data_IF_708778611287
#
_entry.id   IF_708778611287
#
_cell.length_a   1.000
_cell.length_b   1.000
_cell.length_c   1.000
_cell.angle_alpha   90.00
_cell.angle_beta   90.00
_cell.angle_gamma   90.00
#
_symmetry.space_group_name_H-M   'P 1'
#
loop_
_entity.id
_entity.type
_entity.pdbx_description
1 polymer ?
#
# COMPACT_ATOMS: atom_id res chain seq x y z
N UNK A 1 -18.78 0.55 55.71
CA UNK A 1 -18.53 -0.81 56.12
C UNK A 1 -16.95 -1.00 55.10
N UNK A 2 -16.70 -0.57 54.44
CA UNK A 2 -15.30 -0.42 53.37
C UNK A 2 -14.11 -0.02 54.44
N UNK A 3 -14.19 0.95 55.11
CA UNK A 3 -13.51 2.11 55.73
C UNK A 3 -12.84 1.50 57.28
N UNK A 4 -13.47 0.50 57.73
CA UNK A 4 -13.23 -0.25 59.04
C UNK A 4 -12.12 -1.62 58.89
N UNK A 5 -12.64 -2.05 57.30
CA UNK A 5 -11.31 -2.94 56.78
C UNK A 5 -10.43 -2.70 56.73
N UNK A 6 -9.94 -1.74 55.82
CA UNK A 6 -8.68 -1.19 55.86
C UNK A 6 -7.59 -0.93 56.79
N UNK A 7 -8.45 -0.19 58.16
CA UNK A 7 -7.68 0.04 59.36
C UNK A 7 -7.45 -1.37 60.02
N UNK A 8 -7.72 -2.41 60.01
CA UNK A 8 -8.04 -3.62 60.78
C UNK A 8 -6.59 -4.35 60.08
N UNK A 9 -6.36 -4.38 58.56
CA UNK A 9 -5.31 -4.74 57.50
C UNK A 9 -3.92 -4.33 58.30
N UNK A 10 -4.16 -3.13 58.80
CA UNK A 10 -2.65 -2.54 58.66
C UNK A 10 -2.37 -2.39 60.08
N UNK A 11 -2.93 -3.42 61.15
CA UNK A 11 -2.51 -3.66 62.38
C UNK A 11 -2.07 -5.03 62.39
N UNK A 12 -2.80 -5.72 61.48
CA UNK A 12 -2.02 -6.75 61.23
C UNK A 12 -0.74 -7.38 60.69
N UNK A 13 0.09 -6.66 59.68
CA UNK A 13 0.91 -6.30 59.30
C UNK A 13 2.33 -5.28 59.90
N UNK A 14 2.84 -5.73 60.86
CA UNK A 14 3.90 -4.84 60.94
C UNK A 14 4.81 -4.19 60.33
N UNK A 15 5.16 -2.84 60.77
CA UNK A 15 5.51 -1.99 59.55
C UNK A 15 7.51 -2.45 59.70
N UNK A 16 7.82 -2.55 58.25
CA UNK A 16 8.80 -2.75 58.14
C UNK A 16 9.30 -2.94 56.54
N UNK A 17 8.14 -3.00 55.47
CA UNK A 17 8.63 -2.90 54.33
C UNK A 17 7.91 -2.31 53.33
N UNK A 18 7.94 -1.09 53.07
CA UNK A 18 7.57 -0.16 52.22
C UNK A 18 8.43 0.93 52.14
N UNK A 19 9.45 1.12 52.37
CA UNK A 19 10.73 2.04 52.10
C UNK A 19 11.59 2.24 50.93
N UNK A 20 11.07 2.09 49.35
CA UNK A 20 12.02 2.64 48.44
C UNK A 20 10.91 3.76 47.12
N UNK A 21 10.76 4.31 47.33
CA UNK A 21 10.04 5.33 46.13
C UNK A 21 10.76 5.43 45.06
N UNK A 22 9.90 5.10 44.05
CA UNK A 22 10.52 4.90 42.45
C UNK A 22 10.83 6.31 41.95
N UNK A 23 12.31 6.27 41.50
CA UNK A 23 13.31 7.05 40.82
C UNK A 23 12.25 8.45 40.18
N UNK A 24 11.50 9.37 40.21
CA UNK A 24 11.86 10.62 40.00
C UNK A 24 10.95 11.66 41.33
N UNK A 25 12.44 11.50 42.13
CA UNK A 25 12.76 12.97 42.59
C UNK A 25 13.82 13.57 42.10
N UNK A 26 13.65 13.78 40.96
CA UNK A 26 14.37 14.89 40.19
C UNK A 26 13.81 16.47 41.27
N UNK A 27 14.69 17.21 41.57
CA UNK A 27 15.25 18.64 42.04
C UNK A 27 13.72 19.26 42.14
N UNK A 28 12.98 18.64 43.31
CA UNK A 28 11.58 19.46 43.88
C UNK A 28 12.37 21.05 44.18
N UNK A 29 12.89 21.76 43.06
CA UNK A 29 13.25 23.44 43.88
C UNK A 29 11.84 23.40 43.74
N UNK A 30 11.98 23.90 45.08
CA UNK A 30 10.37 24.71 45.70
C UNK A 30 9.95 26.00 44.56
N UNK A 31 9.39 25.62 43.47
CA UNK A 31 8.41 26.53 42.94
C UNK A 31 7.90 27.81 43.53
N UNK A 32 8.18 29.34 43.44
CA UNK A 32 7.48 29.92 44.42
C UNK A 32 5.89 30.42 43.98
N UNK A 33 5.23 30.43 44.46
CA UNK A 33 3.98 30.73 44.55
C UNK A 33 3.23 31.24 42.97
N UNK A 34 3.89 32.99 43.01
CA UNK A 34 4.37 33.46 41.68
C UNK A 34 4.47 33.19 40.54
N UNK A 35 5.34 32.02 40.37
CA UNK A 35 6.01 30.92 39.23
C UNK A 35 4.83 30.21 38.78
N UNK A 36 4.36 29.71 39.99
CA UNK A 36 3.07 28.71 39.46
C UNK A 36 1.76 29.62 39.00
N UNK A 37 1.38 30.60 39.27
CA UNK A 37 0.66 31.27 38.68
C UNK A 37 0.77 31.69 37.29
N UNK A 38 2.25 32.10 37.25
CA UNK A 38 2.40 32.70 35.84
C UNK A 38 2.70 31.67 35.00
N UNK A 39 3.15 30.20 35.33
CA UNK A 39 2.96 29.23 34.49
C UNK A 39 1.58 28.73 33.81
N UNK A 40 0.71 29.09 35.14
CA UNK A 40 -0.86 28.54 34.94
C UNK A 40 -1.75 29.58 33.86
N UNK A 41 -0.98 30.49 33.78
CA UNK A 41 -1.69 31.95 32.93
C UNK A 41 -1.26 31.36 31.54
N UNK A 42 0.11 31.56 31.08
CA UNK A 42 0.59 31.03 30.20
C UNK A 42 -0.22 29.60 29.37
N UNK A 43 -0.19 29.03 29.94
CA UNK A 43 -0.98 27.61 29.84
C UNK A 43 -2.34 27.80 29.69
N UNK A 44 -3.08 28.91 30.48
CA UNK A 44 -4.39 29.25 30.20
C UNK A 44 -4.36 30.35 28.60
N UNK A 45 -3.43 30.87 28.69
CA UNK A 45 -3.33 31.79 27.38
C UNK A 45 -3.21 31.16 26.24
N UNK A 46 -2.16 29.95 26.10
CA UNK A 46 -1.67 28.99 25.29
C UNK A 46 -3.00 27.89 24.89
N UNK A 47 -3.86 27.39 26.07
CA UNK A 47 -5.11 26.61 25.54
C UNK A 47 -6.55 27.59 24.89
N UNK A 48 -6.35 29.18 25.19
CA UNK A 48 -7.72 29.59 24.87
C UNK A 48 -7.14 29.95 23.04
N UNK A 49 -5.60 30.20 22.97
CA UNK A 49 -5.55 30.33 21.50
C UNK A 49 -5.33 29.12 20.80
N UNK A 50 -5.24 27.83 21.01
CA UNK A 50 -5.64 26.61 20.58
C UNK A 50 -7.16 25.97 20.18
N UNK A 51 -8.07 26.91 21.42
CA UNK A 51 -9.41 27.12 20.81
C UNK A 51 -9.95 27.27 20.00
N UNK A 52 -9.60 28.68 19.68
CA UNK A 52 -9.63 29.57 18.49
C UNK A 52 -8.81 29.17 17.39
N UNK A 53 -7.75 28.43 17.39
CA UNK A 53 -7.52 27.76 15.57
C UNK A 53 -7.75 26.59 15.34
N UNK A 54 -8.63 25.42 16.67
CA UNK A 54 -9.10 24.52 16.31
C UNK A 54 -10.40 24.92 15.71
N UNK A 55 -11.20 26.05 15.74
CA UNK A 55 -12.67 26.59 15.33
C UNK A 55 -12.39 26.89 14.21
N UNK A 56 -10.99 27.59 14.33
CA UNK A 56 -11.22 28.50 12.52
C UNK A 56 -10.70 26.69 11.33
N UNK A 57 -9.58 25.87 11.54
CA UNK A 57 -9.69 24.65 11.29
C UNK A 57 -11.38 23.63 10.81
N UNK A 58 -11.82 23.96 11.92
CA UNK A 58 -13.12 23.18 11.34
C UNK A 58 -13.95 23.71 10.64
N UNK A 59 -14.16 25.07 10.49
CA UNK A 59 -14.46 26.10 9.64
C UNK A 59 -14.19 25.75 8.34
N UNK A 60 -12.92 26.00 8.40
CA UNK A 60 -11.76 25.24 6.86
C UNK A 60 -12.41 24.03 6.33
N UNK A 61 -12.51 23.08 7.20
CA UNK A 61 -12.85 21.66 6.43
C UNK A 61 -14.10 21.77 6.29
N UNK A 62 -15.60 22.40 7.26
CA UNK A 62 -16.64 22.49 6.45
C UNK A 62 -16.52 23.19 5.27
N UNK A 63 -15.92 24.14 4.95
CA UNK A 63 -15.83 24.73 3.78
C UNK A 63 -15.18 24.37 2.22
N UNK A 64 -14.48 23.57 3.15
CA UNK A 64 -13.24 22.38 2.15
C UNK A 64 -14.37 21.17 1.33
N UNK A 65 -14.89 20.67 2.66
CA UNK A 65 -15.93 19.93 1.97
C UNK A 65 -17.37 19.84 1.10
N UNK A 66 -17.59 21.24 1.57
CA UNK A 66 -18.52 21.76 0.15
C UNK A 66 -18.15 22.17 -1.29
N UNK A 67 -16.85 22.63 -1.05
CA UNK A 67 -16.60 22.90 -2.43
C UNK A 67 -16.22 21.37 -3.17
N UNK A 68 -16.16 20.30 -2.07
CA UNK A 68 -15.54 19.33 -2.54
C UNK A 68 -16.58 18.33 -3.36
N UNK A 69 -18.17 18.83 -3.16
CA UNK A 69 -19.33 18.27 -3.50
C UNK A 69 -19.85 18.96 -4.74
N UNK A 70 -19.22 20.18 -4.45
CA UNK A 70 -19.97 21.33 -5.81
C UNK A 70 -19.23 21.01 -6.48
N UNK A 71 -17.67 20.67 -6.89
CA UNK A 71 -16.64 20.36 -7.64
C UNK A 71 -16.84 18.89 -8.56
N UNK A 72 -17.10 18.37 -7.67
CA UNK A 72 -17.51 16.77 -7.71
C UNK A 72 -18.62 16.62 -8.83
N UNK A 73 -20.10 17.27 -8.16
CA UNK A 73 -21.12 17.35 -8.98
C UNK A 73 -21.38 18.27 -10.42
N UNK A 74 -20.61 19.24 -10.27
CA UNK A 74 -20.22 19.96 -11.58
C UNK A 74 -19.87 19.31 -12.79
N UNK A 75 -19.03 18.63 -12.12
CA UNK A 75 -17.92 17.40 -13.41
C UNK A 75 -18.77 16.29 -13.86
N UNK A 76 -19.58 15.55 -13.09
CA UNK A 76 -20.50 15.10 -13.00
C UNK A 76 -21.48 15.09 -14.13
N UNK A 77 -21.74 16.38 -13.80
CA UNK A 77 -22.88 16.86 -15.05
C UNK A 77 -22.11 17.42 -16.35
N UNK A 78 -21.22 18.27 -16.15
CA UNK A 78 -20.67 18.48 -17.66
C UNK A 78 -20.11 16.81 -18.50
N UNK A 79 -19.56 15.73 -17.18
CA UNK A 79 -19.17 14.89 -18.29
C UNK A 79 -20.52 14.17 -19.11
N UNK A 80 -22.14 14.00 -18.23
CA UNK A 80 -23.05 13.72 -19.06
C UNK A 80 -23.32 14.25 -19.76
N UNK A 81 -23.41 15.76 -20.11
CA UNK A 81 -23.41 16.84 -21.20
C UNK A 81 -22.46 15.98 -22.01
N UNK A 82 -21.58 16.21 -22.05
CA UNK A 82 -20.62 16.16 -22.89
C UNK A 82 -20.41 14.74 -23.33
N UNK A 83 -20.96 13.41 -22.94
CA UNK A 83 -21.34 12.65 -23.52
C UNK A 83 -22.43 11.93 -24.37
N UNK A 84 -23.68 13.00 -24.08
CA UNK A 84 -24.24 13.05 -24.85
C UNK A 84 -24.71 13.93 -25.74
N UNK A 85 -23.28 15.02 -25.91
CA UNK A 85 -23.46 15.82 -27.20
C UNK A 85 -22.13 15.00 -28.77
N UNK A 86 -21.09 14.20 -28.11
CA UNK A 86 -20.51 13.35 -28.37
C UNK A 86 -21.27 12.26 -29.34
N UNK A 87 -22.12 11.55 -28.30
CA UNK A 87 -23.44 10.82 -28.97
C UNK A 87 -24.23 11.25 -30.29
N UNK A 88 -24.50 12.38 -29.91
CA UNK A 88 -25.25 13.27 -31.09
C UNK A 88 -23.97 13.76 -32.43
N UNK A 89 -23.26 14.21 -32.10
CA UNK A 89 -22.26 14.45 -33.00
C UNK A 89 -21.86 13.69 -33.54
N UNK A 90 -21.97 11.97 -33.44
CA UNK A 90 -21.06 10.53 -33.67
C UNK A 90 -22.74 10.26 -34.91
N UNK A 91 -23.72 10.29 -34.53
CA UNK A 91 -25.37 10.57 -35.43
C UNK A 91 -25.35 11.48 -36.72
N UNK A 92 -24.71 12.34 -35.96
CA UNK A 92 -24.50 13.72 -37.57
C UNK A 92 -23.70 13.39 -38.35
N UNK A 93 -22.54 12.64 -38.14
CA UNK A 93 -21.19 12.57 -39.16
C UNK A 93 -21.56 11.88 -40.11
N UNK A 94 -22.33 10.77 -39.69
CA UNK A 94 -23.08 9.88 -40.65
C UNK A 94 -23.79 10.48 -42.16
N UNK A 95 -24.71 11.40 -41.74
CA UNK A 95 -25.57 12.15 -42.71
C UNK A 95 -24.67 13.79 -43.61
N UNK A 96 -23.05 14.45 -42.65
CA UNK A 96 -22.82 15.67 -43.07
C UNK A 96 -22.22 15.75 -44.05
N UNK A 97 -21.70 16.86 -44.33
CA UNK A 97 -20.58 17.18 -45.82
C UNK A 97 -19.39 17.59 -45.22
N UNK A 98 -18.16 17.57 -46.12
CA UNK A 98 -16.86 17.22 -45.78
C UNK A 98 -16.31 19.06 -45.13
N UNK A 99 -17.43 20.01 -45.21
CA UNK A 99 -17.22 21.15 -43.80
C UNK A 99 -17.54 20.71 -42.75
N UNK A 100 -18.54 20.36 -42.47
CA UNK A 100 -19.48 19.92 -41.38
C UNK A 100 -18.88 18.55 -40.48
N UNK A 101 -17.85 17.73 -41.48
CA UNK A 101 -17.19 16.65 -40.50
C UNK A 101 -16.18 17.76 -40.16
N UNK A 102 -15.24 18.66 -40.88
CA UNK A 102 -14.39 19.02 -39.74
C UNK A 102 -14.52 20.08 -38.81
N UNK A 103 -15.89 20.63 -38.81
CA UNK A 103 -16.30 21.09 -37.93
C UNK A 103 -16.21 19.91 -36.66
N UNK A 104 -17.34 18.78 -36.67
CA UNK A 104 -17.51 17.91 -36.22
C UNK A 104 -16.33 17.09 -35.41
N UNK A 105 -15.22 17.30 -35.98
CA UNK A 105 -13.64 16.68 -35.72
C UNK A 105 -13.33 17.76 -34.62
N UNK A 106 -13.39 18.95 -35.04
CA UNK A 106 -12.66 19.71 -34.19
C UNK A 106 -13.61 19.85 -32.97
N UNK A 107 -15.03 20.27 -32.92
CA UNK A 107 -15.81 19.77 -31.11
C UNK A 107 -15.45 18.77 -30.73
N UNK A 108 -15.01 17.32 -31.66
CA UNK A 108 -14.82 15.95 -30.56
C UNK A 108 -13.49 16.14 -30.15
N UNK A 109 -12.18 16.88 -30.80
CA UNK A 109 -11.03 17.40 -30.11
C UNK A 109 -11.34 18.72 -28.62
N UNK A 110 -12.23 19.04 -28.86
CA UNK A 110 -12.28 20.33 -27.78
C UNK A 110 -12.93 19.45 -26.66
N UNK A 111 -13.79 18.68 -27.09
CA UNK A 111 -14.62 17.59 -25.69
C UNK A 111 -13.25 17.27 -25.45
N UNK A 112 -12.30 16.19 -26.01
CA UNK A 112 -11.01 15.64 -25.15
C UNK A 112 -9.84 16.32 -24.77
N UNK A 113 -10.08 17.87 -24.96
CA UNK A 113 -9.66 18.83 -24.35
C UNK A 113 -10.19 18.56 -22.95
N UNK A 114 -10.95 19.18 -23.02
CA UNK A 114 -12.34 19.45 -21.36
C UNK A 114 -12.36 18.33 -20.90
N UNK A 115 -12.60 16.83 -21.28
CA UNK A 115 -12.26 16.16 -20.28
C UNK A 115 -10.93 15.48 -19.91
N UNK A 116 -9.72 15.72 -20.75
CA UNK A 116 -8.34 16.09 -20.16
C UNK A 116 -8.40 16.92 -19.15
N UNK A 117 -8.82 18.01 -18.81
CA UNK A 117 -9.11 19.06 -17.63
C UNK A 117 -9.68 18.05 -16.55
N UNK A 118 -10.53 17.78 -16.79
CA UNK A 118 -11.48 17.07 -15.62
C UNK A 118 -10.84 16.11 -14.98
N UNK A 119 -10.12 15.21 -15.83
CA UNK A 119 -8.95 14.61 -15.47
C UNK A 119 -7.78 14.47 -14.00
N UNK A 120 -7.82 15.82 -14.69
CA UNK A 120 -6.39 16.94 -13.67
C UNK A 120 -7.18 17.71 -12.17
N UNK A 121 -8.38 17.98 -12.97
CA UNK A 121 -9.24 18.53 -11.53
C UNK A 121 -9.84 16.98 -10.56
N UNK A 122 -10.00 16.11 -11.17
CA UNK A 122 -10.82 15.02 -10.31
C UNK A 122 -9.09 14.43 -9.36
N UNK A 123 -8.04 14.52 -9.87
CA UNK A 123 -7.10 14.23 -8.84
C UNK A 123 -6.60 14.51 -8.02
N UNK A 124 -7.73 15.75 -7.27
CA UNK A 124 -7.69 16.73 -5.76
C UNK A 124 -8.98 16.52 -5.15
N UNK A 125 -9.77 15.41 -5.95
CA UNK A 125 -11.07 15.71 -5.15
C UNK A 125 -11.30 13.84 -4.97
N UNK A 126 -12.23 13.84 -3.89
CA UNK A 126 -12.82 12.20 -3.39
C UNK A 126 -12.88 11.68 -4.25
N UNK A 127 -12.14 10.22 -4.71
CA UNK A 127 -12.87 9.42 -5.80
C UNK A 127 -13.57 8.04 -4.77
N UNK A 128 -14.41 7.14 -5.96
CA UNK A 128 -15.03 6.37 -5.62
C UNK A 128 -13.56 5.31 -5.83
N UNK A 129 -14.01 4.29 -4.52
CA UNK A 129 -12.82 3.01 -4.51
C UNK A 129 -13.41 2.02 -5.38
N UNK A 130 -12.05 1.62 -6.29
CA UNK A 130 -12.44 0.55 -7.04
C UNK A 130 -13.15 -0.60 -5.98
N UNK A 131 -13.65 -1.43 -7.01
CA UNK A 131 -14.48 -2.80 -6.36
C UNK A 131 -13.32 -3.66 -5.40
N UNK A 132 -12.25 -4.22 -5.51
CA UNK A 132 -11.24 -4.12 -4.57
C UNK A 132 -11.17 -4.01 -3.55
N UNK A 133 -10.60 -2.32 -3.48
CA UNK A 133 -10.44 -1.25 -2.46
C UNK A 133 -11.87 -1.46 -1.62
N UNK A 134 -12.88 -1.21 -2.57
CA UNK A 134 -14.11 -0.57 -1.65
C UNK A 134 -14.68 -2.13 -0.62
N UNK A 135 -14.49 -4.10 -1.69
CA UNK A 135 -14.59 -4.72 -0.64
C UNK A 135 -13.75 -5.23 0.65
N UNK A 136 -12.66 -4.60 1.07
CA UNK A 136 -11.62 -4.43 1.92
C UNK A 136 -11.24 -3.45 2.45
N UNK A 137 -12.00 -1.64 2.38
CA UNK A 137 -12.05 -0.95 3.34
C UNK A 137 -13.14 0.12 3.06
N UNK A 138 -14.17 -0.69 2.45
CA UNK A 138 -15.60 -0.14 2.73
C UNK A 138 -15.38 1.34 1.99
N UNK A 139 -16.78 1.78 2.08
CA UNK A 139 -16.95 3.23 1.54
C UNK A 139 -16.16 4.45 1.90
N UNK A 140 -14.72 3.77 2.54
CA UNK A 140 -13.50 5.35 3.30
C UNK A 140 -12.89 5.32 1.96
N UNK A 141 -13.26 6.95 2.18
CA UNK A 141 -12.26 7.56 1.19
C UNK A 141 -10.99 7.90 1.10
N UNK A 142 -10.02 7.00 0.34
CA UNK A 142 -8.82 6.99 0.51
C UNK A 142 -7.90 8.06 -0.12
N UNK A 143 -8.85 9.19 -0.74
CA UNK A 143 -7.74 10.04 -1.40
C UNK A 143 -7.34 10.95 -0.73
N UNK A 144 -5.86 10.71 -0.92
CA UNK A 144 -4.82 11.91 -0.44
C UNK A 144 -5.01 13.60 -1.47
N UNK A 145 -5.65 14.77 -0.63
CA UNK A 145 -5.91 15.50 -1.32
C UNK A 145 -4.92 16.25 -1.57
N UNK A 146 -3.30 16.42 -0.98
CA UNK A 146 -1.98 17.31 -1.30
C UNK A 146 -1.23 16.09 -1.96
N UNK A 147 -0.50 16.76 -3.27
CA UNK A 147 0.76 16.17 -3.54
C UNK A 147 1.85 15.59 -2.83
N UNK A 148 1.93 16.48 -1.44
CA UNK A 148 2.49 15.89 -0.10
C UNK A 148 2.13 14.57 0.39
N UNK A 149 0.74 14.60 1.06
CA UNK A 149 0.77 13.59 1.35
C UNK A 149 0.66 12.31 0.25
N UNK A 150 0.24 12.34 -1.10
CA UNK A 150 1.00 11.14 -2.11
C UNK A 150 2.38 10.83 -1.79
N UNK A 151 3.26 11.85 -1.87
CA UNK A 151 4.72 11.88 -1.91
C UNK A 151 4.84 11.03 -0.95
N UNK A 152 4.45 11.21 0.41
CA UNK A 152 4.79 10.73 1.84
C UNK A 152 4.32 9.13 2.13
N UNK A 153 3.00 9.26 1.47
CA UNK A 153 2.49 7.59 1.53
C UNK A 153 2.99 6.51 0.51
N UNK A 154 3.77 7.61 -0.44
CA UNK A 154 4.68 6.37 -1.88
C UNK A 154 6.09 5.81 -0.60
N UNK A 155 6.82 6.98 -0.28
CA UNK A 155 7.81 6.87 0.49
C UNK A 155 7.54 5.53 1.41
N UNK A 156 6.21 6.03 2.54
CA UNK A 156 6.07 4.82 3.01
C UNK A 156 5.72 3.49 2.39
N UNK A 157 5.16 3.31 1.32
CA UNK A 157 5.15 2.02 0.85
C UNK A 157 6.35 1.11 0.29
N UNK A 158 7.62 2.35 -0.54
CA UNK A 158 8.74 2.02 -0.94
C UNK A 158 9.48 1.00 0.28
N UNK A 159 9.61 2.19 1.42
CA UNK A 159 10.13 1.97 2.46
C UNK A 159 8.97 0.28 3.30
N UNK A 160 8.59 0.57 3.13
CA UNK A 160 7.53 -1.05 3.48
C UNK A 160 7.62 -2.38 2.78
N UNK A 161 7.94 -2.08 1.44
CA UNK A 161 8.76 -3.06 0.42
C UNK A 161 10.14 -3.43 0.96
N UNK A 162 10.81 -2.70 1.04
CA UNK A 162 12.02 -2.72 1.49
C UNK A 162 12.20 -3.73 2.73
N UNK A 163 11.85 -3.21 3.43
CA UNK A 163 11.53 -4.04 5.19
C UNK A 163 11.10 -4.55 4.97
N UNK A 164 9.97 -5.31 4.09
CA UNK A 164 9.22 -6.64 4.09
C UNK A 164 10.09 -7.98 3.51
N UNK A 165 10.97 -7.28 2.36
CA UNK A 165 12.12 -8.12 1.54
C UNK A 165 13.12 -8.18 2.25
N UNK A 166 13.65 -7.48 3.19
CA UNK A 166 14.70 -7.99 3.78
C UNK A 166 14.41 -8.88 5.08
N UNK A 167 13.31 -9.09 5.72
CA UNK A 167 12.67 -9.80 6.59
C UNK A 167 12.30 -11.27 6.00
N UNK A 168 11.98 -10.91 4.96
CA UNK A 168 11.46 -12.44 3.81
C UNK A 168 12.84 -13.11 3.36
N UNK A 169 13.75 -12.47 3.04
CA UNK A 169 15.37 -12.33 2.77
C UNK A 169 15.56 -13.76 3.93
N UNK A 170 15.91 -12.81 5.16
CA UNK A 170 16.51 -13.57 6.38
C UNK A 170 15.53 -14.71 6.60
N UNK A 171 14.50 -14.61 6.74
CA UNK A 171 13.46 -15.47 6.99
C UNK A 171 13.64 -16.91 6.30
N UNK A 172 13.72 -16.61 4.78
CA UNK A 172 13.99 -18.06 3.82
C UNK A 172 15.45 -18.69 4.32
N UNK A 173 16.17 -17.68 4.63
CA UNK A 173 17.41 -18.49 5.14
C UNK A 173 17.44 -19.13 5.93
N UNK A 174 16.72 -18.39 7.24
CA UNK A 174 16.38 -19.00 8.69
C UNK A 174 15.97 -20.51 8.11
N UNK A 175 14.66 -20.51 7.58
CA UNK A 175 14.37 -21.49 7.19
C UNK A 175 14.59 -22.77 6.25
N UNK A 176 15.72 -22.12 5.50
CA UNK A 176 16.25 -23.13 4.89
C UNK A 176 17.29 -24.22 4.85
N UNK A 177 18.10 -23.33 5.88
CA UNK A 177 19.68 -23.74 6.64
C UNK A 177 19.38 -24.20 8.15
N UNK A 178 18.88 -23.12 9.06
CA UNK A 178 18.86 -23.22 10.30
C UNK A 178 17.58 -24.20 10.99
N UNK A 179 16.46 -23.80 10.70
CA UNK A 179 14.97 -24.27 11.08
C UNK A 179 14.40 -24.96 10.12
N UNK A 180 14.59 -25.89 10.05
CA UNK A 180 13.76 -27.20 8.97
C UNK A 180 12.94 -27.55 10.22
N UNK A 181 11.96 -26.62 10.23
CA UNK A 181 10.19 -27.31 11.06
C UNK A 181 9.38 -26.90 10.45
N UNK A 182 8.14 -27.45 10.18
CA UNK A 182 6.91 -26.97 9.40
C UNK A 182 5.97 -25.89 10.03
N UNK A 183 6.68 -25.85 11.12
CA UNK A 183 5.76 -24.76 12.24
C UNK A 183 6.65 -23.24 11.80
N UNK A 184 7.89 -23.38 11.39
CA UNK A 184 8.26 -22.30 10.98
C UNK A 184 8.01 -21.77 9.35
N UNK A 185 8.02 -23.30 8.49
CA UNK A 185 7.43 -22.89 7.13
C UNK A 185 6.15 -22.07 6.86
N UNK A 186 5.52 -22.62 8.11
CA UNK A 186 3.74 -21.90 8.13
C UNK A 186 4.19 -20.40 8.94
N UNK A 187 4.73 -19.89 9.00
CA UNK A 187 5.19 -19.09 9.97
C UNK A 187 5.63 -17.66 9.16
N UNK A 188 6.61 -18.27 8.30
CA UNK A 188 6.83 -17.80 6.42
C UNK A 188 5.82 -17.40 5.63
N UNK A 189 5.51 -18.56 5.52
CA UNK A 189 4.37 -18.76 4.45
C UNK A 189 3.12 -17.58 4.50
N UNK A 190 2.90 -17.81 6.32
CA UNK A 190 1.96 -16.74 6.82
C UNK A 190 2.41 -14.91 6.49
N UNK A 191 3.21 -14.90 6.84
CA UNK A 191 4.33 -13.80 6.35
C UNK A 191 4.18 -13.27 4.98
N UNK A 192 4.30 -14.40 4.15
CA UNK A 192 4.28 -14.49 2.67
C UNK A 192 2.87 -13.79 2.31
N UNK A 193 1.70 -14.46 2.57
CA UNK A 193 0.49 -13.98 2.27
C UNK A 193 0.17 -13.04 2.77
N UNK A 194 0.34 -12.43 4.23
CA UNK A 194 0.30 -11.01 4.78
C UNK A 194 1.26 -9.95 4.28
N UNK A 195 2.31 -10.32 3.30
CA UNK A 195 2.88 -9.41 2.78
C UNK A 195 2.10 -9.03 1.57
N UNK A 196 2.14 -9.58 0.68
CA UNK A 196 1.49 -9.73 -0.88
C UNK A 196 -0.10 -9.49 -0.46
N UNK A 197 -0.99 -9.45 0.57
CA UNK A 197 -2.16 -9.13 1.08
C UNK A 197 -1.88 -7.42 0.97
N UNK A 198 -1.10 -7.04 2.02
CA UNK A 198 -1.01 -6.09 2.46
C UNK A 198 -0.31 -5.10 0.81
N UNK A 199 0.23 -5.31 0.24
CA UNK A 199 0.93 -5.15 -1.01
C UNK A 199 -0.11 -4.43 -2.31
N UNK A 200 -0.79 -5.53 -2.06
CA UNK A 200 -2.56 -5.26 -3.26
C UNK A 200 -3.72 -4.39 -2.80
N UNK A 201 -3.14 -4.04 -1.18
CA UNK A 201 -3.95 -2.91 -1.16
C UNK A 201 -3.63 -1.70 -0.91
N UNK A 202 -1.81 -1.33 -1.04
CA UNK A 202 -1.38 -0.24 -0.42
C UNK A 202 -1.26 0.27 -2.06
N UNK A 203 -1.19 -1.18 -3.07
CA UNK A 203 -0.89 -0.26 -4.26
C UNK A 203 -2.51 -0.05 -4.81
N UNK A 204 -3.05 -0.60 -4.30
CA UNK A 204 -4.90 0.33 -4.63
C UNK A 204 -5.08 1.49 -4.38
N UNK A 205 -4.92 1.38 -3.22
CA UNK A 205 -4.69 3.29 -2.83
C UNK A 205 -3.87 3.76 -3.67
N UNK A 206 -2.36 3.60 -4.16
CA UNK A 206 -1.78 4.27 -4.91
C UNK A 206 -2.47 4.58 -6.22
N UNK A 207 -2.57 3.68 -7.09
CA UNK A 207 -3.96 3.45 -8.08
C UNK A 207 -4.86 4.44 -8.21
N UNK A 208 -5.71 4.64 -6.80
CA UNK A 208 -6.77 5.15 -6.69
C UNK A 208 -6.27 6.90 -6.54
N UNK A 209 -4.97 6.99 -6.19
CA UNK A 209 -4.61 8.41 -6.27
C UNK A 209 -3.37 8.69 -7.27
N UNK A 210 -3.70 8.36 -8.27
CA UNK A 210 -3.11 8.95 -9.52
C UNK A 210 -1.93 8.20 -9.87
N UNK A 211 -1.63 6.71 -9.04
CA UNK A 211 -0.01 6.37 -9.72
C UNK A 211 -0.39 5.29 -10.51
N UNK A 212 0.47 5.39 -11.73
CA UNK A 212 -0.19 4.53 -12.98
C UNK A 212 1.01 3.32 -12.75
N UNK A 213 0.67 2.10 -12.21
CA UNK A 213 1.26 0.82 -12.00
C UNK A 213 0.51 -0.15 -12.48
N UNK A 214 1.60 -0.54 -13.69
CA UNK A 214 0.77 -1.72 -14.90
C UNK A 214 -0.26 -2.71 -14.04
N UNK A 215 -1.08 -2.73 -14.74
CA UNK A 215 -2.17 -3.81 -14.24
C UNK A 215 -1.36 -5.58 -14.27
N UNK A 216 -0.37 -5.68 -15.08
CA UNK A 216 -0.05 -7.11 -14.64
C UNK A 216 0.94 -7.12 -13.53
N UNK A 217 1.70 -5.95 -12.88
CA UNK A 217 2.36 -6.27 -12.05
C UNK A 217 1.17 -6.69 -10.70
N UNK A 218 0.14 -5.72 -10.51
CA UNK A 218 -0.99 -6.04 -9.72
C UNK A 218 -1.59 -7.23 -9.83
N UNK A 219 -1.68 -7.86 -10.82
CA UNK A 219 -2.14 -9.30 -11.06
C UNK A 219 -1.52 -9.98 -10.71
N UNK A 220 0.10 -10.58 -11.06
CA UNK A 220 1.03 -10.98 -10.43
C UNK A 220 0.89 -10.87 -9.19
N UNK A 221 0.71 -10.02 -8.36
CA UNK A 221 0.52 -9.67 -6.98
C UNK A 221 -0.36 -10.72 -6.06
N UNK A 222 -1.65 -10.42 -6.48
CA UNK A 222 -2.47 -11.40 -6.86
C UNK A 222 -2.41 -12.88 -6.61
N UNK A 223 -2.17 -13.38 -7.73
CA UNK A 223 -1.28 -14.25 -8.17
C UNK A 223 -0.30 -15.36 -7.44
N UNK A 224 0.39 -14.30 -6.53
CA UNK A 224 1.42 -14.68 -5.38
C UNK A 224 0.74 -14.61 -4.10
N UNK A 225 -0.11 -13.77 -3.82
CA UNK A 225 -1.29 -14.32 -2.50
C UNK A 225 -1.57 -14.97 -2.79
N UNK A 226 -2.28 -15.79 -3.56
CA UNK A 226 -2.96 -17.11 -3.59
C UNK A 226 -2.08 -18.10 -3.33
N UNK A 227 -1.06 -18.27 -4.14
CA UNK A 227 -0.07 -19.51 -3.92
C UNK A 227 0.69 -19.55 -2.89
N UNK A 228 0.86 -18.13 -2.09
CA UNK A 228 1.28 -18.42 -0.55
C UNK A 228 0.42 -19.08 0.18
N UNK A 229 -0.75 -18.86 -0.21
CA UNK A 229 -1.63 -19.53 0.79
C UNK A 229 -2.14 -20.74 0.40
N UNK A 230 -1.63 -21.57 -0.92
CA UNK A 230 -1.45 -22.89 -1.09
C UNK A 230 -0.19 -23.32 -0.75
N UNK A 231 0.89 -22.65 -0.06
CA UNK A 231 1.39 -23.46 0.11
C UNK A 231 1.67 -23.36 1.70
N UNK A 232 1.30 -22.45 2.35
CA UNK A 232 0.91 -22.04 4.20
C UNK A 232 -0.07 -23.50 4.11
N UNK A 233 -1.61 -23.71 3.53
CA UNK A 233 -2.25 -24.75 3.82
C UNK A 233 -1.86 -25.79 3.28
N UNK A 234 -0.89 -26.37 2.55
CA UNK A 234 -0.16 -27.65 2.17
C UNK A 234 0.58 -28.12 3.17
N UNK A 235 -0.20 -29.47 2.93
CA UNK A 235 -0.59 -30.67 4.37
C UNK A 235 1.60 -31.51 4.57
N UNK A 236 1.99 -31.49 5.60
CA UNK A 236 2.87 -31.65 5.53
C UNK A 236 2.98 -33.33 5.13
N UNK A 237 3.87 -33.58 3.63
CA UNK A 237 3.78 -34.69 3.46
C UNK A 237 5.23 -34.89 2.38
N UNK A 238 5.41 -35.73 1.65
CA UNK A 238 6.61 -36.24 0.79
C UNK A 238 6.82 -35.50 -0.15
N UNK A 239 5.73 -34.91 -1.00
CA UNK A 239 5.95 -34.14 -2.30
C UNK A 239 5.82 -32.22 -1.08
N UNK A 240 5.74 -32.23 -0.31
CA UNK A 240 5.72 -30.82 0.49
C UNK A 240 7.46 -30.57 0.44
N UNK A 241 7.95 -31.42 1.40
CA UNK A 241 9.44 -32.17 1.43
C UNK A 241 9.91 -31.83 0.42
N UNK A 242 10.01 -32.43 -0.72
CA UNK A 242 10.65 -32.62 -2.09
C UNK A 242 10.70 -30.89 -2.58
N UNK A 243 9.87 -30.00 -2.73
CA UNK A 243 9.29 -28.62 -3.19
C UNK A 243 10.09 -27.70 -2.11
N UNK A 244 9.82 -27.96 -1.02
CA UNK A 244 10.38 -26.91 -0.09
C UNK A 244 11.55 -26.52 -0.28
N UNK A 245 12.93 -27.48 -0.28
CA UNK A 245 14.08 -26.29 -0.37
C UNK A 245 14.21 -25.50 -1.96
N UNK A 246 13.61 -25.87 -2.73
CA UNK A 246 13.54 -25.33 -4.00
C UNK A 246 12.73 -24.24 -3.99
N UNK A 247 11.40 -24.20 -3.17
CA UNK A 247 10.71 -23.11 -3.03
C UNK A 247 11.51 -22.02 -2.12
N UNK A 248 12.07 -22.23 -1.16
CA UNK A 248 12.64 -21.47 0.20
C UNK A 248 13.94 -21.03 -0.48
N UNK A 249 14.47 -21.44 -1.64
CA UNK A 249 15.83 -20.83 -2.49
C UNK A 249 15.35 -19.58 -3.63
N UNK A 250 14.28 -20.24 -4.00
CA UNK A 250 13.50 -19.25 -4.95
C UNK A 250 13.17 -17.73 -4.33
N UNK A 251 12.48 -18.14 -2.86
CA UNK A 251 12.26 -16.88 -2.09
C UNK A 251 13.12 -16.29 -1.87
N UNK A 252 14.09 -16.87 -1.64
CA UNK A 252 15.54 -15.82 -1.65
C UNK A 252 16.10 -15.05 -2.65
N UNK A 253 16.58 -15.56 -3.71
CA UNK A 253 16.31 -15.07 -4.78
C UNK A 253 15.16 -13.96 -5.60
N UNK A 254 14.06 -14.41 -5.15
CA UNK A 254 12.76 -13.34 -5.25
C UNK A 254 13.17 -11.93 -4.58
N UNK A 255 13.66 -12.60 -3.21
CA UNK A 255 13.89 -11.11 -2.66
C UNK A 255 15.35 -10.47 -2.49
N UNK A 256 16.08 -10.85 -3.51
CA UNK A 256 17.70 -10.60 -4.12
C UNK A 256 16.81 -9.75 -5.41
N UNK A 257 16.14 -10.42 -6.18
CA UNK A 257 15.77 -9.49 -7.35
C UNK A 257 14.91 -8.20 -7.16
N UNK A 258 13.76 -8.41 -5.98
CA UNK A 258 13.21 -7.11 -5.82
C UNK A 258 14.16 -6.46 -4.67
N UNK A 259 14.90 -6.30 -4.33
CA UNK A 259 16.05 -5.34 -3.72
C UNK A 259 16.71 -4.72 -5.15
N UNK A 260 17.20 -5.54 -6.22
CA UNK A 260 17.94 -4.62 -7.58
C UNK A 260 16.94 -3.85 -7.64
N UNK A 261 15.59 -4.31 -8.19
CA UNK A 261 14.62 -3.52 -9.11
C UNK A 261 14.22 -2.53 -7.85
N UNK A 262 14.42 -2.68 -6.37
CA UNK A 262 14.18 -1.15 -5.78
C UNK A 262 15.01 -0.24 -5.80
N UNK A 263 16.21 -0.75 -5.69
CA UNK A 263 17.09 0.24 -6.24
C UNK A 263 17.59 1.03 -7.38
N UNK A 264 17.36 0.16 -8.49
CA UNK A 264 17.30 0.72 -10.15
C UNK A 264 16.01 1.44 -9.99
N UNK A 265 14.95 1.80 -9.64
CA UNK A 265 13.24 1.93 -9.72
C UNK A 265 13.30 3.08 -8.59
N UNK A 266 14.46 3.10 -7.75
CA UNK A 266 14.86 4.69 -6.64
C UNK A 266 15.68 5.30 -7.34
N UNK A 267 16.69 4.54 -7.77
CA UNK A 267 17.84 5.68 -8.44
C UNK A 267 16.87 6.61 -9.82
N UNK A 268 16.22 5.33 -10.54
CA UNK A 268 15.92 6.42 -11.37
C UNK A 268 14.56 7.43 -11.17
N UNK A 269 13.97 7.09 -9.91
CA UNK A 269 13.06 8.13 -9.54
C UNK A 269 13.90 9.55 -8.79
N UNK A 270 14.72 9.24 -8.47
CA UNK A 270 15.64 10.10 -7.63
C UNK A 270 15.85 11.16 -8.80
N UNK A 271 16.88 10.65 -10.43
CA UNK A 271 17.46 11.31 -11.03
C UNK A 271 15.76 12.35 -12.22
N UNK A 272 14.92 11.42 -11.97
CA UNK A 272 13.72 12.20 -12.46
C UNK A 272 13.52 13.52 -11.95
N UNK A 273 13.52 13.62 -10.17
CA UNK A 273 13.08 14.15 -9.49
C UNK A 273 14.24 15.72 -9.73
N UNK A 274 15.24 15.10 -9.75
CA UNK A 274 16.65 16.12 -9.83
C UNK A 274 16.59 16.88 -11.39
N UNK A 275 15.78 16.26 -12.59
CA UNK A 275 15.91 16.61 -13.55
C UNK A 275 14.46 17.79 -13.57
N UNK A 276 13.97 17.58 -12.37
CA UNK A 276 12.70 18.92 -12.86
C UNK A 276 11.26 18.51 -13.74
N UNK A 277 11.66 17.41 -14.61
CA UNK A 277 10.77 16.85 -16.29
C UNK A 277 9.15 16.55 -15.46
N UNK A 278 9.31 16.27 -14.22
CA UNK A 278 7.71 15.70 -14.64
C UNK A 278 6.66 15.65 -12.89
N UNK A 279 5.42 15.27 -13.03
CA UNK A 279 4.70 15.21 -12.30
C UNK A 279 5.03 14.13 -11.41
N UNK A 280 5.41 14.30 -9.99
CA UNK A 280 6.20 13.68 -8.97
C UNK A 280 5.42 12.43 -8.65
N UNK A 281 4.59 11.98 -8.99
CA UNK A 281 3.76 10.90 -8.92
C UNK A 281 3.75 9.41 -9.73
N UNK A 282 4.20 9.91 -11.21
CA UNK A 282 4.40 8.80 -12.09
C UNK A 282 4.89 7.82 -12.00
N UNK A 283 4.55 6.63 -12.06
CA UNK A 283 5.68 5.05 -11.45
C UNK A 283 6.13 4.79 -12.66
N UNK A 284 5.41 4.59 -13.80
CA UNK A 284 5.76 4.52 -15.21
C UNK A 284 6.53 5.71 -16.37
N UNK A 285 7.27 5.56 -16.54
CA UNK A 285 7.85 6.60 -17.57
C UNK A 285 6.90 7.05 -18.80
N UNK A 286 6.14 7.71 -19.38
CA UNK A 286 5.63 7.55 -20.30
C UNK A 286 6.61 8.58 -21.02
N UNK A 287 7.67 7.74 -21.37
CA UNK A 287 8.92 8.21 -22.57
C UNK A 287 10.34 7.77 -21.62
N UNK A 288 10.61 6.45 -22.10
CA UNK A 288 11.29 5.77 -21.44
C UNK A 288 12.87 6.13 -21.78
N UNK A 289 13.57 6.90 -20.98
CA UNK A 289 14.42 8.21 -21.03
C UNK A 289 15.80 6.93 -21.91
N UNK A 290 16.78 7.25 -22.63
CA UNK A 290 18.11 6.44 -23.14
C UNK A 290 19.02 6.05 -21.98
N UNK A 291 18.71 6.95 -20.85
CA UNK A 291 19.95 6.61 -20.15
C UNK A 291 19.37 5.49 -19.02
N UNK A 292 18.04 5.50 -18.71
CA UNK A 292 16.99 4.43 -18.07
C UNK A 292 17.71 2.80 -18.67
N UNK A 293 18.13 2.90 -20.20
CA UNK A 293 18.36 1.19 -20.22
C UNK A 293 20.31 0.90 -19.67
N UNK A 294 20.87 2.38 -19.54
CA UNK A 294 22.07 1.59 -18.87
C UNK A 294 22.06 0.54 -17.40
N UNK A 295 21.26 1.26 -16.60
CA UNK A 295 20.74 0.18 -15.14
C UNK A 295 19.82 -0.98 -15.80
N UNK A 296 19.21 -0.79 -16.48
CA UNK A 296 18.06 -1.80 -16.78
C UNK A 296 18.73 -3.33 -17.54
N UNK A 297 19.81 -2.80 -18.30
CA UNK A 297 20.50 -3.75 -18.79
C UNK A 297 21.31 -4.89 -17.76
N UNK A 298 22.06 -4.29 -16.89
CA UNK A 298 22.63 -4.95 -15.79
C UNK A 298 21.44 -5.62 -15.07
N UNK A 299 19.93 -5.14 -14.90
CA UNK A 299 18.74 -6.09 -14.33
C UNK A 299 18.16 -6.93 -14.82
N UNK A 300 18.36 -7.19 -15.95
CA UNK A 300 17.26 -7.79 -17.25
C UNK A 300 18.10 -9.50 -17.13
N UNK A 301 19.52 -9.49 -17.01
CA UNK A 301 19.81 -10.75 -17.00
C UNK A 301 19.24 -11.68 -15.45
N UNK A 302 18.92 -10.86 -14.10
CA UNK A 302 18.49 -11.57 -13.34
C UNK A 302 17.06 -11.98 -13.31
N UNK A 303 16.68 -10.62 -13.78
CA UNK A 303 14.87 -10.46 -14.43
C UNK A 303 14.73 -11.98 -15.14
N UNK A 304 15.28 -12.53 -15.83
CA UNK A 304 14.84 -13.61 -17.12
C UNK A 304 15.52 -14.62 -16.15
N UNK A 305 16.15 -14.50 -15.85
CA UNK A 305 16.58 -15.98 -15.00
C UNK A 305 15.89 -16.57 -13.63
N UNK A 306 15.50 -15.41 -13.15
CA UNK A 306 13.92 -15.53 -11.95
C UNK A 306 12.47 -16.03 -13.17
N UNK A 307 12.12 -15.37 -13.91
CA UNK A 307 11.32 -16.16 -14.46
C UNK A 307 11.63 -17.54 -15.11
N UNK A 308 12.62 -17.86 -15.48
CA UNK A 308 13.12 -19.04 -15.98
C UNK A 308 13.26 -19.97 -14.90
N UNK A 309 13.43 -19.25 -13.16
CA UNK A 309 13.61 -20.49 -12.08
C UNK A 309 11.75 -20.58 -12.09
N UNK A 310 10.67 -19.15 -11.88
CA UNK A 310 9.49 -19.80 -12.01
C UNK A 310 8.62 -20.63 -12.50
N UNK A 311 9.18 -20.70 -14.35
CA UNK A 311 8.46 -21.85 -14.59
C UNK A 311 8.94 -23.14 -14.93
N UNK A 312 11.01 -23.11 -13.62
CA UNK A 312 11.29 -24.66 -13.33
C UNK A 312 10.38 -24.95 -12.01
N UNK A 313 9.74 -24.22 -11.41
CA UNK A 313 9.12 -24.20 -10.27
C UNK A 313 7.59 -24.92 -10.75
N UNK A 314 7.48 -24.22 -11.55
CA UNK A 314 5.74 -24.73 -12.24
C UNK A 314 5.70 -26.25 -12.57
N UNK A 315 7.26 -26.02 -13.66
CA UNK A 315 7.58 -27.93 -14.47
C UNK A 315 7.71 -28.99 -13.27
N UNK A 316 8.56 -28.38 -12.36
CA UNK A 316 8.95 -29.38 -10.74
C UNK A 316 7.24 -29.69 -10.58
N UNK A 317 6.37 -28.97 -9.70
CA UNK A 317 5.25 -28.84 -9.34
C UNK A 317 4.22 -29.51 -9.99
N UNK A 318 4.08 -29.01 -11.77
CA UNK A 318 3.29 -30.22 -12.49
C UNK A 318 3.68 -31.51 -12.50
N UNK A 319 5.44 -32.16 -12.22
CA UNK A 319 5.88 -33.18 -12.10
C UNK A 319 5.33 -34.05 -10.68
N UNK A 320 5.85 -33.43 -9.61
CA UNK A 320 5.29 -34.13 -8.20
C UNK A 320 3.78 -33.90 -8.38
N UNK A 321 2.61 -32.99 -8.93
CA UNK A 321 1.35 -33.47 -9.14
C UNK A 321 0.96 -34.82 -9.81
N UNK A 322 1.87 -35.42 -10.64
CA UNK A 322 2.23 -36.87 -11.58
C UNK A 322 2.70 -37.45 -10.96
N UNK A 323 3.17 -37.61 -9.97
CA UNK A 323 3.95 -38.47 -9.19
C UNK A 323 3.04 -39.48 -8.48
N UNK A 324 3.62 -40.54 -8.17
CA UNK A 324 2.60 -41.91 -7.71
C UNK A 324 1.92 -42.16 -5.89
N UNK A 325 3.06 -40.86 -5.66
CA UNK A 325 2.79 -40.98 -3.89
C UNK A 325 1.50 -39.90 -3.61
N UNK A 326 1.72 -39.13 -4.72
CA UNK A 326 0.96 -37.76 -4.51
C UNK A 326 -0.32 -38.05 -4.20
N UNK A 327 -1.16 -37.87 -2.94
CA UNK A 327 -2.23 -38.63 -2.75
C UNK A 327 -2.91 -36.88 -2.26
N UNK A 328 -2.44 -36.20 -2.33
CA UNK A 328 -3.26 -34.99 -1.74
C UNK A 328 -4.02 -34.45 -2.54
N UNK A 329 -3.96 -34.59 -3.79
CA UNK A 329 -4.98 -34.05 -4.92
C UNK A 329 -5.88 -35.37 -5.29
N UNK A 330 -5.33 -36.37 -5.06
CA UNK A 330 -6.26 -38.18 -5.86
C UNK A 330 -7.25 -38.40 -4.39
N UNK A 331 -7.83 -37.56 -4.54
CA UNK A 331 -9.45 -38.36 -3.55
C UNK A 331 -10.18 -38.75 -4.79
N UNK A 332 -9.50 -39.60 -5.34
CA UNK A 332 -10.49 -40.86 -5.49
C UNK A 332 -9.72 -41.66 -6.83
N UNK A 333 -9.44 -43.02 -6.43
CA UNK A 333 -9.43 -44.48 -6.66
C UNK A 333 -9.25 -45.25 -5.96
N UNK A 334 -10.12 -45.47 -4.83
CA UNK A 334 -10.50 -46.69 -4.40
C UNK A 334 -11.41 -47.14 -4.75
N UNK A 335 -11.42 -48.05 -5.75
CA UNK A 335 -12.28 -49.01 -6.44
C UNK A 335 -11.30 -49.75 -6.95
N UNK A 336 -10.69 -50.58 -6.88
CA UNK A 336 -11.61 -52.27 -6.18
C UNK A 336 -10.52 -53.34 -5.78
#
# INVERSE_FOLDING_TARGET
MRMRLAAHLKRLLGGSLWSRPPCYIIYCTTMSKPKFQTEWEEIDEEHQQLKETHKIYRQKLEELTNLQTTCSSAISKQRKCLKHLRHSLSKCSQTCDEEDLKRITDIKTQIKEKENVFFDMEAYLPKKNGLYLNLVLGNVNVTLLSNQAKFAYKGEYEKFKLYMTIILMFGAITCLFFLNYRVTDEIFNFLLVWYYCTLTIRESILMSNGSRISGWWVSHHYVSTFLSGVMLTWPEGPMYQMFRSQFLAFCIYQSFLQYLQYYYQSGCLYRLRALGERNPLDLTVEGFQSWMWRGLTFLLPFLFFGHFWQLYNSLTLFRLGRHEDCKEWQTSRSTT
#
